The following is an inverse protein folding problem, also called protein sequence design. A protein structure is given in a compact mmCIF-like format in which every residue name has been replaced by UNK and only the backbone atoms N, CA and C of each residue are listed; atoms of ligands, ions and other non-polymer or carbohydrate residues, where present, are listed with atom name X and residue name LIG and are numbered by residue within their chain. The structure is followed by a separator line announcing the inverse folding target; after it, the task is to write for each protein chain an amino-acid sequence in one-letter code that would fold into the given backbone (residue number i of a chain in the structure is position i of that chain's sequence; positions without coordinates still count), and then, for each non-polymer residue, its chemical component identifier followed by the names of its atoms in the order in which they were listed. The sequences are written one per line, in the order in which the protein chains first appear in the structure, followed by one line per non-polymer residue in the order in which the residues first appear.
data_IF_618933069631
#
_entry.id   IF_618933069631
#
_cell.length_a   1.000
_cell.length_b   1.000
_cell.length_c   1.000
_cell.angle_alpha   90.00
_cell.angle_beta   90.00
_cell.angle_gamma   90.00
#
_symmetry.space_group_name_H-M   'P 1'
#
loop_
_entity.id
_entity.type
_entity.pdbx_description
1 polymer ?
#
# COMPACT_ATOMS: atom_id res chain seq x y z
N UNK A 1 -5.62 -0.63 -41.12
CA UNK A 1 -6.37 0.30 -40.65
C UNK A 1 -7.46 0.34 -39.33
N UNK A 2 -7.34 -0.89 -38.47
CA UNK A 2 -8.10 -1.28 -37.09
C UNK A 2 -7.19 -1.26 -36.13
N UNK A 3 -5.89 -0.58 -36.41
CA UNK A 3 -5.41 -0.68 -34.98
C UNK A 3 -5.03 0.55 -34.54
N UNK A 4 -5.60 2.01 -35.38
CA UNK A 4 -5.65 3.25 -34.72
C UNK A 4 -6.90 3.53 -34.08
N UNK A 5 -7.75 2.57 -33.88
CA UNK A 5 -8.98 3.13 -33.52
C UNK A 5 -8.99 2.18 -31.79
N UNK A 6 -8.60 1.47 -31.99
CA UNK A 6 -7.90 0.86 -30.53
C UNK A 6 -7.22 1.39 -29.28
N UNK A 7 -6.34 2.78 -30.02
CA UNK A 7 -5.58 3.21 -28.64
C UNK A 7 -6.79 4.27 -28.18
N UNK A 8 -7.21 5.41 -29.16
CA UNK A 8 -8.18 6.18 -28.61
C UNK A 8 -8.84 5.70 -27.44
N UNK A 9 -9.50 4.21 -27.29
CA UNK A 9 -10.57 4.28 -26.37
C UNK A 9 -9.45 3.93 -25.30
N UNK A 10 -8.14 3.93 -25.07
CA UNK A 10 -7.54 3.40 -23.91
C UNK A 10 -6.45 4.52 -23.31
N UNK A 11 -6.81 5.86 -23.66
CA UNK A 11 -6.38 6.99 -23.23
C UNK A 11 -7.55 7.55 -22.29
N UNK A 12 -8.29 7.82 -23.40
CA UNK A 12 -9.78 8.30 -22.39
C UNK A 12 -10.35 7.35 -21.44
N UNK A 13 -9.41 6.08 -20.92
CA UNK A 13 -9.62 5.25 -19.53
C UNK A 13 -8.16 5.72 -18.91
N UNK A 14 -6.99 6.24 -19.45
CA UNK A 14 -5.99 6.42 -18.72
C UNK A 14 -6.12 7.21 -17.50
N UNK A 15 -6.05 6.74 -16.16
CA UNK A 15 -5.86 7.37 -15.23
C UNK A 15 -4.99 8.34 -14.82
N UNK A 16 -5.12 9.42 -14.53
CA UNK A 16 -3.94 10.72 -14.25
C UNK A 16 -3.12 9.86 -12.89
N UNK A 17 -2.05 9.65 -13.62
CA UNK A 17 -0.77 9.11 -12.24
C UNK A 17 -0.38 10.64 -11.40
N UNK A 18 -0.83 11.03 -10.24
CA UNK A 18 0.01 11.94 -9.00
C UNK A 18 0.84 11.28 -8.67
N UNK A 19 1.92 11.51 -8.28
CA UNK A 19 3.02 11.76 -7.05
C UNK A 19 2.67 12.56 -6.14
N UNK A 20 2.50 11.51 -4.58
CA UNK A 20 2.04 12.91 -3.64
C UNK A 20 3.13 12.69 -2.57
N UNK A 21 3.57 13.82 -1.88
CA UNK A 21 4.69 13.61 -1.04
C UNK A 21 3.38 13.24 0.51
N UNK A 22 3.15 12.20 1.21
CA UNK A 22 2.72 11.43 1.83
C UNK A 22 3.31 11.96 3.46
N UNK A 23 4.38 12.43 3.53
CA UNK A 23 5.34 12.66 4.80
C UNK A 23 4.67 13.61 5.71
N UNK A 24 3.84 14.72 5.16
CA UNK A 24 3.01 15.54 6.21
C UNK A 24 2.33 14.66 7.00
N UNK A 25 1.81 13.46 6.78
CA UNK A 25 1.44 13.16 8.81
C UNK A 25 2.46 12.71 9.86
N UNK A 26 4.26 12.91 8.97
CA UNK A 26 4.82 12.57 9.80
C UNK A 26 4.69 14.42 10.36
N UNK A 27 4.88 14.29 12.19
CA UNK A 27 5.35 15.43 12.86
C UNK A 27 7.08 15.79 11.92
N UNK A 28 7.25 16.50 12.10
CA UNK A 28 8.74 17.17 11.80
C UNK A 28 9.93 16.27 11.81
N UNK A 29 10.19 15.16 11.39
CA UNK A 29 11.30 13.85 11.34
C UNK A 29 12.27 14.84 11.24
N UNK A 30 13.31 14.83 12.44
CA UNK A 30 14.48 15.39 12.46
C UNK A 30 15.49 14.55 11.83
N UNK A 31 15.54 15.06 10.92
CA UNK A 31 16.86 14.48 9.57
C UNK A 31 18.51 14.36 10.58
N UNK A 32 18.62 12.86 10.66
CA UNK A 32 20.32 12.73 11.18
C UNK A 32 20.83 12.81 10.09
N UNK A 33 21.03 13.79 9.34
CA UNK A 33 22.38 13.64 7.91
C UNK A 33 22.55 15.10 7.70
N UNK A 34 23.80 15.25 8.05
CA UNK A 34 24.99 16.54 7.68
C UNK A 34 25.09 17.11 6.32
N UNK A 35 24.43 16.35 5.50
CA UNK A 35 24.51 16.93 4.14
C UNK A 35 22.88 17.72 3.48
N UNK A 36 23.22 18.87 2.99
CA UNK A 36 21.89 19.14 2.16
C UNK A 36 21.79 18.37 1.20
N UNK A 37 20.61 17.87 1.23
CA UNK A 37 20.15 17.16 0.20
C UNK A 37 19.73 18.26 -1.15
N UNK A 38 19.97 17.01 -2.32
CA UNK A 38 19.55 18.40 -3.59
C UNK A 38 18.32 18.77 -3.58
N UNK A 39 18.00 19.73 -4.31
CA UNK A 39 16.68 20.67 -4.33
C UNK A 39 15.75 19.06 -4.88
N UNK A 40 14.93 18.74 -3.91
CA UNK A 40 13.94 17.58 -4.33
C UNK A 40 12.74 18.71 -4.62
N UNK A 41 12.36 18.42 -5.73
CA UNK A 41 11.34 19.71 -5.78
C UNK A 41 9.99 17.93 -5.43
N UNK A 42 9.64 18.26 -4.29
CA UNK A 42 9.09 17.37 -2.93
C UNK A 42 7.68 17.40 -4.04
N UNK A 43 7.24 16.13 -4.65
CA UNK A 43 5.59 15.92 -5.05
C UNK A 43 5.13 16.64 -4.28
N UNK A 44 3.89 17.65 -4.67
CA UNK A 44 3.25 18.33 -4.21
C UNK A 44 1.96 17.48 -3.34
N UNK A 45 2.02 18.18 -2.35
CA UNK A 45 0.80 17.48 -1.52
C UNK A 45 -0.09 17.71 -2.16
N UNK A 46 -1.16 16.26 -1.72
CA UNK A 46 -2.63 16.10 -2.49
C UNK A 46 -3.74 17.35 -1.49
N UNK A 47 -4.58 17.85 -1.55
CA UNK A 47 -5.60 18.02 -1.05
C UNK A 47 -5.67 17.02 0.70
N UNK A 48 -5.74 18.08 1.11
CA UNK A 48 -6.00 16.49 3.23
C UNK A 48 -6.86 16.13 3.06
N UNK A 49 -8.23 16.42 2.33
CA UNK A 49 -9.42 16.18 2.64
C UNK A 49 -9.62 14.99 1.78
N UNK A 50 -8.82 14.89 0.84
CA UNK A 50 -9.06 13.99 -0.79
C UNK A 50 -9.17 12.79 0.19
N UNK A 51 -9.62 11.95 -0.40
CA UNK A 51 -10.30 10.22 -0.20
C UNK A 51 -10.31 9.55 -1.18
N UNK A 52 -9.71 8.37 -0.99
CA UNK A 52 -9.98 7.24 -1.75
C UNK A 52 -10.74 6.08 -1.88
N UNK A 53 -11.73 5.58 -2.84
CA UNK A 53 -12.28 4.07 -2.38
C UNK A 53 -12.29 2.80 -2.61
N UNK A 54 -10.51 3.16 -3.26
CA UNK A 54 -9.10 2.05 -3.17
C UNK A 54 -7.86 2.31 -3.40
N UNK A 55 -7.62 2.03 -2.12
CA UNK A 55 -5.88 2.45 -2.02
C UNK A 55 -4.97 1.09 -2.66
N UNK A 56 -4.39 1.20 -3.45
CA UNK A 56 -3.22 -0.05 -3.56
C UNK A 56 -1.97 0.29 -3.09
N UNK A 57 -1.55 -0.31 -2.23
CA UNK A 57 0.04 -0.93 -1.86
C UNK A 57 0.76 -1.98 -2.46
N UNK A 58 2.44 -1.66 -2.55
CA UNK A 58 2.87 -2.49 -3.24
C UNK A 58 4.20 -2.88 -2.46
N UNK A 59 4.58 -3.88 -1.67
CA UNK A 59 5.86 -3.79 -1.04
C UNK A 59 6.24 -1.70 -0.01
N UNK A 60 5.24 -1.72 0.61
CA UNK A 60 5.61 -0.52 1.34
C UNK A 60 5.66 -0.96 3.01
N UNK A 61 5.82 -1.95 3.55
CA UNK A 61 6.11 -1.83 4.82
C UNK A 61 7.93 -2.21 5.07
N UNK A 62 8.84 -1.67 5.02
CA UNK A 62 10.12 -2.15 5.36
C UNK A 62 10.80 -2.28 6.46
N UNK A 63 10.67 -0.58 7.14
CA UNK A 63 11.08 -0.43 8.27
C UNK A 63 9.55 -0.12 9.38
N UNK A 64 10.43 -0.59 10.90
CA UNK A 64 9.54 -0.82 12.07
C UNK A 64 8.02 0.62 11.93
N UNK A 65 8.84 1.53 11.80
CA UNK A 65 7.96 3.15 11.60
C UNK A 65 7.00 3.13 10.72
N UNK A 66 7.05 2.33 9.31
CA UNK A 66 6.37 2.29 8.39
C UNK A 66 4.78 2.03 9.10
N UNK A 67 4.98 0.71 9.90
CA UNK A 67 4.10 0.07 10.72
C UNK A 67 2.27 1.63 10.70
N UNK A 68 2.85 2.50 11.55
CA UNK A 68 2.32 3.38 12.18
C UNK A 68 2.48 4.78 10.90
N UNK A 69 2.77 5.17 10.37
CA UNK A 69 2.87 5.55 9.24
C UNK A 69 1.76 5.11 8.14
N UNK A 70 1.83 3.89 7.21
CA UNK A 70 1.18 3.48 6.71
C UNK A 70 0.09 3.65 7.60
N UNK A 71 -0.40 2.96 8.75
CA UNK A 71 -1.68 2.63 9.19
C UNK A 71 -2.48 4.28 9.34
N UNK A 72 -2.11 5.09 9.59
CA UNK A 72 -2.23 6.60 9.54
C UNK A 72 -2.53 7.13 8.87
N UNK A 73 -1.97 6.96 7.79
CA UNK A 73 -1.99 7.27 5.83
C UNK A 73 -3.60 6.38 5.72
N UNK A 74 -4.15 5.57 6.18
CA UNK A 74 -4.96 4.34 5.60
C UNK A 74 -6.31 5.00 5.91
N UNK A 75 -6.17 5.42 7.36
CA UNK A 75 -7.16 5.71 8.33
C UNK A 75 -7.58 7.28 8.01
N UNK A 76 -6.62 7.83 7.32
CA UNK A 76 -6.73 9.57 6.85
C UNK A 76 -7.58 9.50 5.28
N UNK A 77 -6.44 8.82 4.59
CA UNK A 77 -7.13 8.63 3.26
C UNK A 77 -8.12 7.76 2.60
N UNK A 78 -8.66 6.47 3.23
CA UNK A 78 -9.32 5.69 3.08
C UNK A 78 -10.96 6.21 2.97
N UNK A 79 -11.64 6.01 1.73
CA UNK A 79 -13.25 6.82 1.90
C UNK A 79 -13.97 6.10 3.04
N UNK A 80 -15.07 6.71 3.19
CA UNK A 80 -15.67 5.41 4.09
C UNK A 80 -16.51 4.86 2.96
N UNK A 81 -16.46 3.87 3.24
CA UNK A 81 -16.58 2.46 2.27
C UNK A 81 -15.48 1.58 1.42
N UNK A 82 -14.98 2.85 1.53
CA UNK A 82 -13.52 2.38 0.48
C UNK A 82 -13.21 1.07 1.30
N UNK A 83 -12.24 0.42 0.69
CA UNK A 83 -10.85 -0.76 0.89
C UNK A 83 -9.24 -0.48 0.20
N UNK A 84 -8.22 -1.01 1.28
CA UNK A 84 -7.00 -0.96 0.55
C UNK A 84 -6.39 -2.58 -0.03
N UNK A 85 -6.46 -2.26 -0.52
CA UNK A 85 -5.44 -4.21 -0.88
C UNK A 85 -3.40 -3.81 -1.18
N UNK A 86 -3.04 -4.51 -0.09
CA UNK A 86 -1.54 -4.04 0.59
C UNK A 86 -0.62 -5.68 -0.04
N UNK A 87 -0.35 -5.59 -1.05
CA UNK A 87 0.89 -6.60 -1.03
C UNK A 87 1.81 -6.63 -0.93
N UNK A 88 2.85 -7.25 0.15
CA UNK A 88 4.34 -7.50 0.56
C UNK A 88 4.88 -8.44 0.43
N UNK A 89 6.25 -8.58 0.59
CA UNK A 89 7.32 -9.83 0.79
C UNK A 89 7.48 -9.40 1.64
N UNK A 90 7.11 -10.34 3.43
CA UNK A 90 7.47 -9.99 4.72
C UNK A 90 8.83 -10.48 4.68
N UNK A 91 9.58 -9.86 4.95
CA UNK A 91 10.78 -9.27 5.66
C UNK A 91 11.02 -9.96 7.15
N UNK A 92 10.68 -9.10 7.71
CA UNK A 92 10.95 -9.16 9.45
C UNK A 92 9.08 -9.24 9.58
N UNK A 93 8.82 -9.89 10.43
CA UNK A 93 7.52 -10.16 10.75
C UNK A 93 7.52 -9.54 12.09
N UNK A 94 7.88 -9.13 12.73
CA UNK A 94 7.64 -8.40 13.76
C UNK A 94 6.80 -7.07 12.98
N UNK A 95 7.37 -6.05 11.80
CA UNK A 95 6.49 -5.10 11.42
C UNK A 95 5.77 -5.18 11.12
N UNK A 96 4.89 -6.35 10.21
CA UNK A 96 3.47 -7.27 10.01
C UNK A 96 3.03 -7.00 11.39
N UNK A 97 2.99 -7.80 12.24
CA UNK A 97 2.31 -7.68 13.46
C UNK A 97 1.94 -6.53 14.36
N UNK A 98 3.14 -5.30 14.30
CA UNK A 98 2.95 -3.96 14.32
C UNK A 98 1.86 -3.18 13.91
N UNK A 99 1.96 -3.75 12.25
CA UNK A 99 1.08 -2.54 11.26
C UNK A 99 -0.03 -3.10 11.71
N UNK A 100 -0.53 -4.82 11.92
CA UNK A 100 -1.75 -5.06 12.18
C UNK A 100 -2.58 -4.45 13.50
N UNK A 101 -1.48 -4.30 14.24
CA UNK A 101 -1.98 -3.98 15.57
C UNK A 101 -2.28 -2.49 15.60
N UNK A 102 -1.42 -1.43 14.99
CA UNK A 102 -1.63 -0.12 14.29
C UNK A 102 -3.06 0.14 13.75
N UNK A 103 -3.24 -0.95 13.25
CA UNK A 103 -4.78 -0.80 11.87
C UNK A 103 -6.13 -0.95 12.92
N UNK A 104 -5.47 -1.81 13.50
CA UNK A 104 -6.64 -2.56 14.52
C UNK A 104 -6.98 -1.15 15.33
N UNK A 105 -5.78 -0.46 15.82
CA UNK A 105 -6.05 0.77 16.83
C UNK A 105 -7.01 2.07 16.50
N UNK A 106 -7.00 2.33 15.27
CA UNK A 106 -7.69 3.23 14.12
C UNK A 106 -8.68 2.37 13.68
N UNK A 107 -9.36 1.24 14.43
CA UNK A 107 -11.14 0.81 14.44
C UNK A 107 -10.79 0.84 12.92
N UNK A 108 -10.00 0.17 12.35
CA UNK A 108 -10.07 -0.40 11.04
C UNK A 108 -9.84 -1.87 11.15
N UNK A 109 -10.61 -2.95 9.96
CA UNK A 109 -9.93 -4.15 9.87
C UNK A 109 -9.11 -4.41 8.79
N UNK A 110 -8.73 -5.87 9.65
CA UNK A 110 -7.00 -6.31 7.87
C UNK A 110 -7.33 -7.64 8.06
N UNK A 111 -7.70 -7.84 7.24
CA UNK A 111 -7.76 -9.84 6.78
C UNK A 111 -6.15 -10.22 6.01
N UNK A 112 -5.28 -10.88 6.16
CA UNK A 112 -4.33 -11.24 5.86
C UNK A 112 -4.44 -12.73 5.18
N UNK A 113 -3.83 -12.81 3.82
CA UNK A 113 -3.59 -14.09 3.02
C UNK A 113 -2.43 -14.26 2.81
N UNK A 114 -1.90 -15.34 2.47
CA UNK A 114 -0.39 -15.72 1.93
C UNK A 114 -0.64 -15.85 0.74
N UNK A 115 0.04 -15.35 -0.12
CA UNK A 115 0.36 -14.64 -1.50
C UNK A 115 1.11 -15.69 -1.57
N UNK A 116 1.39 -16.21 -3.30
CA UNK A 116 2.21 -16.86 -3.99
C UNK A 116 2.90 -16.44 -5.15
N UNK A 117 3.96 -15.68 -5.08
CA UNK A 117 4.41 -15.01 -6.73
C UNK A 117 4.78 -16.41 -7.77
N UNK A 118 4.77 -16.14 -8.59
CA UNK A 118 4.75 -16.89 -9.76
C UNK A 118 6.38 -16.94 -9.65
N UNK A 119 6.49 -18.61 -10.00
CA UNK A 119 8.24 -18.83 -9.92
C UNK A 119 9.16 -18.35 -10.70
N UNK A 120 8.70 -17.46 -11.84
CA UNK A 120 9.23 -16.60 -12.60
C UNK A 120 9.22 -14.78 -11.88
N UNK A 121 8.75 -14.79 -10.76
CA UNK A 121 8.71 -13.07 -9.58
C UNK A 121 9.15 -13.02 -8.67
N UNK A 122 10.16 -14.63 -8.20
CA UNK A 122 10.31 -15.07 -6.86
C UNK A 122 11.84 -13.84 -6.63
N UNK A 123 11.78 -13.11 -7.56
CA UNK A 123 13.05 -11.82 -7.41
C UNK A 123 13.78 -12.54 -7.53
N UNK A 124 15.18 -12.52 -6.27
CA UNK A 124 16.41 -12.68 -6.18
C UNK A 124 16.48 -14.76 -6.14
N UNK A 125 16.82 -15.40 -6.54
CA UNK A 125 16.29 -16.71 -6.48
C UNK A 125 17.66 -16.66 -5.17
N UNK A 126 17.33 -18.24 -4.19
CA UNK A 126 18.35 -18.39 -3.01
C UNK A 126 18.17 -17.45 -2.13
N UNK A 127 17.18 -16.32 -1.75
CA UNK A 127 16.88 -15.59 -0.79
C UNK A 127 15.65 -15.34 0.02
N UNK A 128 15.04 -16.79 -0.67
CA UNK A 128 13.38 -17.04 0.00
C UNK A 128 13.83 -16.97 1.74
N UNK A 129 14.64 -17.29 2.53
CA UNK A 129 14.73 -17.75 3.68
C UNK A 129 14.73 -15.72 4.24
N UNK A 130 15.13 -15.16 3.38
CA UNK A 130 14.69 -13.65 3.66
C UNK A 130 13.72 -13.01 4.01
N UNK A 131 12.55 -13.53 3.48
CA UNK A 131 11.10 -13.46 3.70
C UNK A 131 10.53 -14.35 4.96
N UNK A 132 10.69 -14.13 6.31
CA UNK A 132 10.53 -14.85 7.19
C UNK A 132 8.68 -14.61 7.48
N UNK A 133 8.07 -13.82 6.94
CA UNK A 133 6.66 -14.17 7.17
C UNK A 133 6.24 -14.52 4.93
N UNK A 134 6.54 -14.86 4.28
CA UNK A 134 6.34 -15.08 3.44
C UNK A 134 6.47 -13.77 2.12
N UNK A 135 5.17 -14.21 1.39
CA UNK A 135 4.57 -12.61 0.82
C UNK A 135 2.91 -12.73 0.95
N UNK A 136 2.93 -11.45 1.08
CA UNK A 136 1.02 -11.60 2.08
C UNK A 136 0.23 -10.43 0.75
N UNK A 137 -1.03 -11.43 0.64
CA UNK A 137 -1.94 -9.80 0.62
C UNK A 137 -3.00 -9.54 1.67
N UNK A 138 -3.23 -8.58 1.94
CA UNK A 138 -3.58 -8.00 3.34
C UNK A 138 -4.84 -7.06 2.30
N UNK A 139 -6.25 -6.94 3.01
CA UNK A 139 -7.50 -6.60 2.99
C UNK A 139 -7.43 -5.72 4.28
N UNK A 140 -7.93 -4.09 4.24
CA UNK A 140 -7.73 -3.06 4.38
C UNK A 140 -9.24 -2.69 4.66
N UNK A 141 -9.88 -2.27 5.83
CA UNK A 141 -11.42 -1.60 5.62
C UNK A 141 -11.82 -1.17 6.71
N UNK A 142 -12.94 -0.20 6.60
CA UNK A 142 -13.68 0.42 7.86
C UNK A 142 -14.91 -0.65 7.47
N UNK A 143 -15.18 -0.81 9.38
CA UNK A 143 -16.69 -1.39 9.54
C UNK A 143 -17.77 -0.77 9.20
N UNK A 144 -18.63 -1.95 8.58
CA UNK A 144 -19.32 -1.60 7.65
C UNK A 144 -19.67 -1.57 6.01
N UNK A 145 -17.94 -1.34 5.64
CA UNK A 145 -17.60 -1.35 4.28
C UNK A 145 -18.17 -2.37 3.45
N UNK A 146 -18.30 -2.26 2.44
CA UNK A 146 -18.91 -3.44 1.07
C UNK A 146 -17.77 -4.47 0.96
N UNK A 147 -16.00 -4.25 1.61
CA UNK A 147 -15.13 -4.75 1.40
C UNK A 147 -15.16 -5.93 2.59
N UNK A 148 -16.59 -6.11 3.27
CA UNK A 148 -16.43 -6.43 4.09
C UNK A 148 -17.15 -8.26 3.64
N UNK A 149 -15.75 -9.01 4.07
CA UNK A 149 -16.13 -10.29 3.18
C UNK A 149 -15.42 -10.48 1.75
N UNK A 150 -14.79 -9.75 1.35
CA UNK A 150 -13.45 -9.96 0.33
C UNK A 150 -12.76 -11.18 0.71
N UNK A 151 -12.67 -11.50 1.60
CA UNK A 151 -11.85 -12.62 1.98
C UNK A 151 -12.65 -14.10 1.28
N UNK A 152 -13.55 -14.18 0.66
CA UNK A 152 -14.29 -14.71 -0.62
C UNK A 152 -13.46 -15.00 -1.79
N UNK A 153 -12.68 -13.68 -1.76
CA UNK A 153 -11.67 -13.35 -3.19
C UNK A 153 -11.39 -14.91 -3.38
N UNK A 154 -11.69 -15.88 -3.88
CA UNK A 154 -10.94 -17.14 -4.56
C UNK A 154 -10.11 -16.75 -5.40
N UNK A 155 -8.85 -16.84 -5.08
CA UNK A 155 -7.34 -16.63 -5.82
C UNK A 155 -7.43 -17.90 -6.26
N UNK A 156 -8.22 -18.33 -7.33
CA UNK A 156 -8.02 -19.53 -8.04
C UNK A 156 -6.90 -19.70 -8.55
N UNK A 157 -5.42 -20.38 -8.28
CA UNK A 157 -4.56 -20.83 -8.41
C UNK A 157 -4.53 -21.88 -9.13
#
# INVERSE_FOLDING_TARGET
MAAEAATEGWEAGCAAVRFLDWNAARGPVRAASSEPPPPSVAPPMGPADERFEVILGTDILYEGWMAASVAAVLEERLAEGGGALICCAVREQAIFTEFEAEVASRAMRLTSHPAQPQPQDMGVKGREWDYEGGFRLMIIDRPGSPWAGAEQLRLES
#
